data_IF_485220309537
#
_entry.id   IF_485220309537
#
_cell.length_a   1.000
_cell.length_b   1.000
_cell.length_c   1.000
_cell.angle_alpha   90.00
_cell.angle_beta   90.00
_cell.angle_gamma   90.00
#
_symmetry.space_group_name_H-M   'P 1'
#
loop_
_entity.id
_entity.type
_entity.pdbx_description
1 polymer ?
#
# COMPACT_ATOMS: atom_id res chain seq x y z
N UNK A 1 -15.53 -17.00 -29.58
CA UNK A 1 -15.37 -16.49 -28.09
C UNK A 1 -13.98 -15.42 -28.16
N UNK A 2 -13.92 -14.63 -27.31
CA UNK A 2 -12.74 -13.89 -27.43
C UNK A 2 -12.04 -14.10 -26.24
N UNK A 3 -10.25 -14.14 -26.70
CA UNK A 3 -9.32 -14.56 -25.56
C UNK A 3 -8.92 -13.75 -24.63
N UNK A 4 -9.24 -13.72 -23.69
CA UNK A 4 -8.85 -12.95 -22.79
C UNK A 4 -7.22 -12.71 -22.46
N UNK A 5 -6.52 -11.66 -22.78
CA UNK A 5 -4.99 -11.30 -22.82
C UNK A 5 -4.24 -11.80 -21.33
N UNK A 6 -3.02 -12.64 -21.26
CA UNK A 6 -2.48 -12.39 -19.89
C UNK A 6 -1.52 -10.96 -19.90
N UNK A 7 -1.44 -10.69 -18.25
CA UNK A 7 -1.11 -9.79 -18.20
C UNK A 7 0.49 -10.20 -17.37
N UNK A 8 2.03 -9.69 -17.55
CA UNK A 8 2.85 -9.70 -17.54
C UNK A 8 3.06 -9.14 -15.71
N UNK A 9 3.92 -9.85 -15.11
CA UNK A 9 4.13 -9.14 -13.69
C UNK A 9 4.18 -7.67 -13.59
N UNK A 10 4.92 -7.16 -13.97
CA UNK A 10 5.17 -5.62 -14.57
C UNK A 10 3.90 -5.06 -14.94
N UNK A 11 2.90 -5.39 -15.67
CA UNK A 11 1.72 -4.94 -16.19
C UNK A 11 0.28 -5.07 -15.23
N UNK A 12 0.41 -6.33 -14.04
CA UNK A 12 -0.25 -6.62 -12.77
C UNK A 12 0.37 -5.44 -12.24
N UNK A 13 1.38 -5.37 -11.76
CA UNK A 13 2.35 -4.51 -10.91
C UNK A 13 1.92 -3.22 -10.77
N UNK A 14 2.06 -2.66 -12.31
CA UNK A 14 1.62 -1.13 -12.60
C UNK A 14 0.42 -1.09 -12.38
N UNK A 15 -0.41 -1.42 -12.74
CA UNK A 15 -2.27 -1.48 -13.14
C UNK A 15 -2.61 -2.04 -11.62
N UNK A 16 -1.90 -2.46 -10.47
CA UNK A 16 -2.36 -2.82 -9.21
C UNK A 16 -2.06 -1.69 -8.39
N UNK A 17 -0.72 -0.65 -8.73
CA UNK A 17 -0.32 0.57 -8.15
C UNK A 17 -1.16 1.70 -8.56
N UNK A 18 -1.57 1.56 -9.48
CA UNK A 18 -2.13 2.75 -10.38
C UNK A 18 -3.63 2.73 -9.58
N UNK A 19 -4.28 1.66 -9.62
CA UNK A 19 -5.81 1.14 -9.04
C UNK A 19 -5.69 1.49 -7.28
N UNK A 20 -4.88 0.95 -6.89
CA UNK A 20 -4.40 1.49 -5.25
C UNK A 20 -4.99 2.77 -5.11
N UNK A 21 -3.54 3.72 -5.55
CA UNK A 21 -3.89 4.79 -5.61
C UNK A 21 -4.68 6.02 -6.02
N UNK A 22 -5.14 5.67 -6.96
CA UNK A 22 -6.75 6.04 -7.73
C UNK A 22 -7.63 6.24 -6.75
N UNK A 23 -8.19 4.52 -6.12
CA UNK A 23 -8.94 4.50 -5.46
C UNK A 23 -8.45 5.63 -4.05
N UNK A 24 -7.24 5.37 -3.75
CA UNK A 24 -6.89 6.32 -2.10
C UNK A 24 -7.55 7.84 -2.28
N UNK A 25 -6.94 8.48 -3.47
CA UNK A 25 -6.64 9.46 -3.85
C UNK A 25 -8.47 10.03 -4.32
N UNK A 26 -8.95 9.07 -4.60
CA UNK A 26 -10.30 9.93 -5.19
C UNK A 26 -11.09 9.67 -3.96
N UNK A 27 -11.62 8.58 -3.44
CA UNK A 27 -11.85 8.55 -2.01
C UNK A 27 -11.52 9.04 -0.93
N UNK A 28 -10.47 9.77 -0.92
CA UNK A 28 -9.98 10.94 0.11
C UNK A 28 -10.42 12.18 -0.25
N UNK A 29 -10.50 12.38 -1.59
CA UNK A 29 -10.73 13.68 -2.55
C UNK A 29 -12.58 13.94 -1.99
N UNK A 30 -13.09 13.06 -2.16
CA UNK A 30 -14.30 13.10 -1.77
C UNK A 30 -15.00 13.40 -0.38
N UNK A 31 -14.19 12.34 0.15
CA UNK A 31 -14.38 13.01 1.85
C UNK A 31 -13.99 14.23 2.04
N UNK A 32 -12.97 14.67 2.16
CA UNK A 32 -12.32 16.03 2.21
C UNK A 32 -13.56 17.02 1.68
N UNK A 33 -13.96 17.22 0.39
CA UNK A 33 -14.45 17.87 0.04
C UNK A 33 -16.52 18.10 0.44
N UNK A 34 -16.81 16.45 1.19
CA UNK A 34 -18.25 16.20 1.66
C UNK A 34 -18.06 16.88 3.13
N UNK A 35 -17.35 16.18 3.55
CA UNK A 35 -17.16 15.78 5.16
C UNK A 35 -16.05 16.34 5.55
N UNK A 36 -15.64 17.29 4.90
CA UNK A 36 -14.42 17.80 5.47
C UNK A 36 -12.85 17.50 6.18
N UNK A 37 -11.91 17.95 6.24
CA UNK A 37 -10.39 17.38 5.98
C UNK A 37 -10.36 16.55 7.61
N UNK A 38 -11.15 16.73 8.57
CA UNK A 38 -11.21 16.10 9.77
C UNK A 38 -11.60 14.69 9.73
N UNK A 39 -12.54 14.66 8.98
CA UNK A 39 -13.37 13.21 8.35
C UNK A 39 -12.16 12.38 7.67
N UNK A 40 -11.45 12.34 7.03
CA UNK A 40 -10.11 12.01 6.44
C UNK A 40 -9.48 11.51 7.41
N UNK A 41 -8.68 12.15 8.24
CA UNK A 41 -7.89 11.92 9.08
C UNK A 41 -8.76 10.94 10.36
N UNK A 42 -9.77 11.15 10.45
CA UNK A 42 -11.07 9.87 11.63
C UNK A 42 -10.85 9.03 10.37
N UNK A 43 -11.12 8.52 9.31
CA UNK A 43 -11.27 7.17 8.29
C UNK A 43 -9.97 6.89 8.31
N UNK A 44 -8.80 7.42 8.28
CA UNK A 44 -7.06 7.27 8.44
C UNK A 44 -7.10 6.17 9.17
N UNK A 45 -7.38 6.83 10.55
CA UNK A 45 -7.36 6.10 11.89
C UNK A 45 -7.70 5.20 12.05
N UNK A 46 -9.27 4.73 12.15
CA UNK A 46 -9.69 3.72 11.60
C UNK A 46 -9.51 3.11 10.49
N UNK A 47 -9.15 2.93 9.46
CA UNK A 47 -8.50 2.09 8.70
C UNK A 47 -7.29 1.59 9.53
N UNK A 48 -6.56 2.07 9.99
CA UNK A 48 -4.90 1.90 10.80
C UNK A 48 -5.33 0.88 11.85
N UNK A 49 -6.53 1.35 12.34
CA UNK A 49 -6.63 0.29 13.68
C UNK A 49 -7.34 -0.77 12.94
N UNK A 50 -8.09 -0.99 12.07
CA UNK A 50 -8.89 -2.11 11.31
C UNK A 50 -7.62 -2.67 11.05
N UNK A 51 -6.31 -2.41 10.23
CA UNK A 51 -5.31 -3.01 9.49
C UNK A 51 -4.56 -3.32 10.79
N UNK A 52 -4.24 -3.07 11.81
CA UNK A 52 -3.60 -3.41 12.72
C UNK A 52 -4.55 -4.61 13.27
N UNK A 53 -5.45 -4.38 13.94
CA UNK A 53 -6.31 -5.86 14.16
C UNK A 53 -6.28 -6.97 13.19
N UNK A 54 -6.49 -6.89 11.89
CA UNK A 54 -6.39 -7.52 11.30
C UNK A 54 -4.74 -8.60 10.83
N UNK A 55 -3.72 -7.33 11.05
CA UNK A 55 -2.31 -8.27 10.80
C UNK A 55 -2.13 -8.99 11.80
N UNK A 56 -2.56 -8.63 13.74
CA UNK A 56 -2.39 -9.32 14.59
C UNK A 56 -3.15 -10.42 15.00
N UNK A 57 -4.63 -10.39 14.30
CA UNK A 57 -5.12 -11.44 14.16
C UNK A 57 -4.65 -12.66 13.10
N UNK A 58 -3.91 -12.30 12.35
CA UNK A 58 -3.15 -13.34 11.29
C UNK A 58 -1.72 -13.75 11.79
N UNK A 59 -1.22 -13.42 13.33
CA UNK A 59 -0.17 -13.38 13.48
C UNK A 59 1.12 -12.51 13.51
N UNK A 60 0.64 -11.40 12.63
CA UNK A 60 1.50 -10.43 12.49
C UNK A 60 1.66 -9.52 13.08
N UNK A 61 2.40 -9.34 14.53
CA UNK A 61 2.67 -8.85 15.46
C UNK A 61 3.96 -8.50 16.49
N UNK A 62 4.74 -9.18 15.43
CA UNK A 62 6.24 -8.24 15.80
C UNK A 62 6.89 -7.42 14.93
N UNK A 63 7.51 -6.38 14.93
CA UNK A 63 8.25 -5.60 14.62
C UNK A 63 9.10 -5.92 13.10
N UNK A 64 9.68 -7.24 13.03
CA UNK A 64 10.20 -8.07 11.85
C UNK A 64 9.17 -8.61 11.04
N UNK A 65 7.52 -9.09 11.91
CA UNK A 65 6.92 -9.66 10.99
C UNK A 65 5.77 -8.62 10.11
N UNK A 66 5.94 -7.35 10.77
CA UNK A 66 5.04 -5.93 10.35
C UNK A 66 6.17 -5.83 9.22
N UNK A 67 7.35 -5.52 9.50
CA UNK A 67 8.24 -5.67 8.35
C UNK A 67 8.16 -6.24 7.16
N UNK A 68 8.15 -7.09 7.56
CA UNK A 68 8.34 -8.31 6.35
C UNK A 68 7.07 -8.54 5.26
N UNK A 69 5.71 -8.27 5.90
CA UNK A 69 4.69 -8.30 5.88
C UNK A 69 4.04 -7.17 4.39
N UNK A 70 4.80 -5.88 5.28
CA UNK A 70 4.33 -4.53 4.15
C UNK A 70 5.46 -4.86 3.00
N UNK A 71 6.81 -5.13 3.01
CA UNK A 71 7.49 -5.30 1.65
C UNK A 71 7.45 -6.78 1.32
N UNK A 72 6.69 -7.36 1.56
CA UNK A 72 5.76 -8.50 0.43
C UNK A 72 5.27 -8.04 -0.13
N UNK A 73 4.48 -6.81 0.04
CA UNK A 73 2.89 -6.27 -0.29
C UNK A 73 3.54 -5.16 -1.37
N UNK A 74 4.89 -4.63 -0.96
CA UNK A 74 5.29 -3.46 -1.39
C UNK A 74 6.43 -4.08 -2.78
N UNK A 75 6.87 -5.31 -2.61
CA UNK A 75 7.98 -6.05 -3.70
C UNK A 75 6.76 -6.50 -4.51
N UNK A 76 6.01 -7.24 -4.24
CA UNK A 76 5.36 -8.50 -4.86
C UNK A 76 4.23 -8.01 -5.93
N UNK A 77 3.14 -7.31 -4.69
CA UNK A 77 2.01 -6.71 -5.67
C UNK A 77 2.21 -5.53 -6.29
N UNK A 78 2.93 -4.65 -5.81
CA UNK A 78 3.22 -3.33 -6.15
C UNK A 78 4.46 -2.59 -6.99
N UNK A 79 5.59 -3.69 -6.84
CA UNK A 79 7.03 -3.69 -7.80
C UNK A 79 7.53 -2.38 -7.44
N UNK A 80 7.61 -1.87 -5.86
CA UNK A 80 8.40 -1.81 -5.14
C UNK A 80 9.65 -2.64 -5.06
N UNK A 81 11.17 -1.31 -4.97
CA UNK A 81 12.62 -2.15 -4.87
C UNK A 81 12.51 -1.69 -3.10
N UNK A 82 12.19 -3.04 -2.32
CA UNK A 82 12.50 -2.57 -0.71
C UNK A 82 13.36 -3.44 0.00
N UNK A 83 13.94 -3.59 0.72
CA UNK A 83 14.88 -4.73 1.70
C UNK A 83 14.11 -4.21 3.46
N UNK A 84 14.60 -5.65 4.08
CA UNK A 84 14.02 -5.53 5.31
C UNK A 84 15.47 -5.46 6.34
N UNK A 85 16.06 -4.83 6.94
CA UNK A 85 16.80 -5.21 8.11
C UNK A 85 16.52 -4.91 9.34
N UNK A 86 17.20 -6.24 10.48
CA UNK A 86 15.94 -6.33 11.76
C UNK A 86 17.20 -6.83 12.29
N UNK A 87 17.27 -5.88 13.39
CA UNK A 87 17.48 -6.48 14.69
C UNK A 87 16.82 -7.32 16.07
N UNK A 88 17.04 -7.43 17.17
CA UNK A 88 16.45 -8.60 18.11
C UNK A 88 14.96 -7.73 18.48
N UNK A 89 14.68 -6.26 18.49
CA UNK A 89 14.29 -4.76 18.93
C UNK A 89 13.52 -4.17 17.79
N UNK A 90 14.16 -4.02 16.54
CA UNK A 90 13.64 -3.07 15.54
C UNK A 90 13.70 -3.78 14.66
N UNK A 91 12.72 -3.38 13.52
CA UNK A 91 13.18 -3.30 11.71
C UNK A 91 13.28 -2.26 11.00
N UNK A 92 14.13 -1.92 10.26
CA UNK A 92 14.19 -1.30 9.36
C UNK A 92 13.63 -1.28 8.12
N UNK A 93 12.85 -0.72 7.54
CA UNK A 93 12.38 -0.47 5.74
C UNK A 93 12.97 -0.08 4.94
N UNK A 94 14.10 -0.41 4.53
CA UNK A 94 14.84 0.43 3.29
C UNK A 94 14.08 0.53 2.15
N UNK A 95 13.32 1.52 1.76
CA UNK A 95 13.13 1.45 0.08
C UNK A 95 13.68 2.61 -0.70
N UNK A 96 14.18 1.24 -1.86
CA UNK A 96 15.06 2.23 -2.56
C UNK A 96 13.81 2.75 -3.98
N UNK A 97 12.55 2.14 -3.95
CA UNK A 97 12.12 2.69 -5.11
C UNK A 97 10.67 2.57 -4.36
N UNK A 98 9.53 3.16 -4.17
CA UNK A 98 8.17 3.39 -4.00
C UNK A 98 6.93 3.68 -5.32
N UNK A 99 6.47 1.93 -5.57
CA UNK A 99 5.86 2.37 -7.20
C UNK A 99 4.15 2.63 -6.76
N UNK A 100 3.71 2.96 -5.54
CA UNK A 100 2.52 3.66 -5.36
C UNK A 100 2.82 4.86 -5.57
N UNK A 101 3.98 5.37 -4.97
CA UNK A 101 4.51 6.68 -4.93
C UNK A 101 4.63 7.38 -6.23
N UNK A 102 5.23 6.48 -7.09
CA UNK A 102 5.91 7.04 -8.69
C UNK A 102 3.94 6.88 -9.42
N UNK A 103 3.40 5.71 -9.25
CA UNK A 103 2.01 5.97 -9.70
C UNK A 103 1.18 7.46 -9.35
N UNK A 104 1.49 7.97 -7.87
CA UNK A 104 0.60 8.66 -7.37
C UNK A 104 1.32 10.16 -8.03
N UNK A 105 2.64 10.57 -8.16
CA UNK A 105 3.25 11.50 -8.76
C UNK A 105 2.86 11.40 -10.59
N UNK A 106 2.83 10.35 -11.36
CA UNK A 106 2.44 10.28 -12.79
C UNK A 106 0.96 10.88 -13.60
N UNK A 107 0.17 10.46 -11.74
CA UNK A 107 -1.10 10.91 -11.75
C UNK A 107 -1.67 12.49 -11.79
N UNK A 108 -0.31 12.96 -10.93
CA UNK A 108 -0.81 14.55 -10.84
C UNK A 108 -1.00 15.34 -12.44
N UNK A 109 0.47 14.87 -12.79
CA UNK A 109 0.83 14.82 -14.44
C UNK A 109 -0.67 14.82 -15.40
#
# INVERSE_FOLDING_TARGET
>A
MVEIPELSKEEVQKTASEMFVGILTGTGAYIRQKLGPEAEDELGTMAAEGCAMNLNALGVDTPLKYALHYTTMSKNLHGSDVNVECDSKSAVIDTKTCATLKAAMELKE
#
